data_IF_998180960763
#
_entry.id   IF_998180960763
#
_cell.length_a   1.000
_cell.length_b   1.000
_cell.length_c   1.000
_cell.angle_alpha   90.00
_cell.angle_beta   90.00
_cell.angle_gamma   90.00
#
_symmetry.space_group_name_H-M   'P 1'
#
loop_
_entity.id
_entity.type
_entity.pdbx_description
1 polymer ?
#
# COMPACT_ATOMS: atom_id res chain seq x y z
N UNK A 1 4.06 6.84 -4.56
CA UNK A 1 3.37 7.00 -6.06
C UNK A 1 5.10 6.95 -6.87
N UNK A 2 5.38 6.86 -7.95
CA UNK A 2 6.45 7.10 -8.90
C UNK A 2 6.47 8.11 -8.65
N UNK A 3 7.32 8.94 -8.50
CA UNK A 3 7.27 10.59 -8.92
C UNK A 3 6.43 10.78 -10.59
N UNK A 4 6.55 9.88 -11.64
CA UNK A 4 5.73 9.91 -13.05
C UNK A 4 4.65 9.09 -12.96
N UNK A 5 3.83 8.71 -12.01
CA UNK A 5 3.22 7.39 -11.82
C UNK A 5 1.80 8.30 -11.42
N UNK A 6 0.60 8.05 -12.13
CA UNK A 6 -0.89 8.25 -12.25
C UNK A 6 -1.28 7.98 -10.44
N UNK A 7 -1.33 8.31 -9.53
CA UNK A 7 -1.59 8.07 -8.46
C UNK A 7 -0.97 8.32 -7.33
N UNK A 8 -1.37 9.74 -7.02
CA UNK A 8 -0.63 10.68 -6.09
C UNK A 8 -1.75 10.53 -5.05
N UNK A 9 -1.89 10.10 -4.09
CA UNK A 9 -2.48 10.10 -2.74
C UNK A 9 -2.18 11.96 -2.22
N UNK A 10 -3.30 12.52 -1.73
CA UNK A 10 -2.96 13.96 -1.52
C UNK A 10 -2.19 14.13 -0.48
N UNK A 11 -1.57 13.31 0.15
CA UNK A 11 -0.52 13.57 0.96
C UNK A 11 1.02 12.56 0.72
N UNK A 12 1.34 12.61 -0.61
CA UNK A 12 2.39 12.27 -0.97
C UNK A 12 3.46 12.85 -1.92
N UNK A 13 4.72 13.16 -0.59
CA UNK A 13 5.73 13.63 -1.02
C UNK A 13 6.50 13.51 -2.26
N UNK A 14 6.23 12.30 -2.94
CA UNK A 14 7.23 12.13 -3.60
C UNK A 14 6.78 12.89 -4.80
N UNK A 15 5.80 13.49 -5.04
CA UNK A 15 5.07 14.13 -6.18
C UNK A 15 6.08 15.64 -5.95
N UNK A 16 6.62 16.03 -5.07
CA UNK A 16 7.69 17.12 -5.27
C UNK A 16 8.80 16.38 -6.16
N UNK A 17 9.17 17.44 -6.83
CA UNK A 17 10.47 16.95 -7.88
C UNK A 17 11.69 16.98 -7.00
N UNK A 18 13.02 15.83 -7.70
CA UNK A 18 14.01 15.56 -7.22
C UNK A 18 14.21 14.12 -6.43
N UNK A 19 12.94 13.71 -6.43
CA UNK A 19 12.99 12.19 -5.36
C UNK A 19 13.10 11.46 -6.95
N UNK A 20 13.89 9.84 -6.70
CA UNK A 20 13.78 8.86 -8.12
C UNK A 20 12.66 8.60 -8.22
N UNK A 21 12.71 7.57 -9.43
CA UNK A 21 11.27 6.41 -9.59
C UNK A 21 11.88 5.45 -9.05
N UNK A 22 10.07 5.18 -8.78
CA UNK A 22 10.31 3.29 -8.29
C UNK A 22 11.58 2.34 -8.88
N UNK A 23 11.66 2.63 -10.31
CA UNK A 23 12.28 2.10 -10.67
C UNK A 23 14.16 2.25 -10.60
N UNK A 24 14.00 3.45 -10.25
CA UNK A 24 15.65 3.98 -10.18
C UNK A 24 15.90 3.94 -8.83
N UNK A 25 14.84 3.47 -8.33
CA UNK A 25 15.43 2.68 -6.93
C UNK A 25 15.80 1.51 -6.63
N UNK A 26 15.13 0.76 -7.52
CA UNK A 26 15.16 -0.87 -7.48
C UNK A 26 16.67 -0.85 -8.07
N UNK A 27 16.69 0.00 -8.94
CA UNK A 27 18.15 -0.42 -9.65
C UNK A 27 19.23 -0.22 -9.34
N UNK A 28 19.11 0.71 -8.00
CA UNK A 28 19.87 1.09 -6.88
C UNK A 28 20.32 0.73 -6.12
N UNK A 29 19.18 -0.53 -5.73
CA UNK A 29 19.37 -1.18 -4.25
C UNK A 29 20.14 -2.88 -5.23
N UNK A 30 19.71 -3.11 -6.16
CA UNK A 30 20.62 -4.37 -6.88
C UNK A 30 21.89 -3.83 -7.34
N UNK A 31 22.71 -2.67 -7.62
CA UNK A 31 23.57 -2.36 -7.88
C UNK A 31 24.64 -2.55 -6.58
N UNK A 32 23.70 -2.10 -5.54
CA UNK A 32 24.52 -1.75 -4.26
C UNK A 32 24.94 -3.05 -3.71
N UNK A 33 23.71 -4.26 -3.47
CA UNK A 33 23.72 -5.19 -2.89
C UNK A 33 24.12 -6.28 -3.45
N UNK A 34 23.80 -6.58 -4.88
CA UNK A 34 23.99 -7.68 -6.04
C UNK A 34 22.89 -8.75 -5.78
N UNK A 35 21.35 -8.10 -5.26
CA UNK A 35 20.73 -9.06 -5.10
C UNK A 35 19.67 -9.06 -6.14
N UNK A 36 19.40 -10.48 -6.15
CA UNK A 36 17.98 -10.69 -7.62
C UNK A 36 17.38 -9.72 -7.23
N UNK A 37 15.95 -9.16 -7.92
CA UNK A 37 14.90 -7.82 -7.35
C UNK A 37 13.97 -8.50 -8.58
N UNK A 38 14.40 -9.75 -9.12
CA UNK A 38 12.96 -10.25 -9.96
C UNK A 38 11.73 -10.48 -9.22
N UNK A 39 11.56 -10.69 -8.07
CA UNK A 39 10.60 -11.34 -7.29
C UNK A 39 9.86 -9.82 -6.72
N UNK A 40 10.94 -8.79 -6.51
CA UNK A 40 10.11 -7.33 -5.98
C UNK A 40 8.43 -6.97 -6.32
N UNK A 41 7.65 -7.78 -8.04
CA UNK A 41 6.23 -7.44 -8.01
C UNK A 41 5.65 -8.19 -7.02
N UNK A 42 6.08 -9.77 -6.33
CA UNK A 42 5.42 -10.38 -5.66
C UNK A 42 5.33 -9.76 -3.93
N UNK A 43 6.31 -9.12 -3.63
CA UNK A 43 6.40 -8.31 -2.50
C UNK A 43 5.83 -7.09 -2.38
N UNK A 44 5.77 -6.48 -3.32
CA UNK A 44 4.46 -5.14 -3.64
C UNK A 44 2.92 -5.57 -3.17
N UNK A 45 2.85 -6.40 -4.26
CA UNK A 45 1.22 -7.27 -4.02
C UNK A 45 1.44 -7.67 -2.24
N UNK A 46 2.00 -8.55 -2.03
CA UNK A 46 2.34 -9.16 -0.54
C UNK A 46 1.75 -7.71 0.37
N UNK A 47 2.61 -6.82 0.64
CA UNK A 47 2.61 -5.56 1.18
C UNK A 47 1.37 -5.07 1.20
N UNK A 48 0.40 -4.79 -0.23
CA UNK A 48 -0.93 -4.41 -0.24
C UNK A 48 -1.62 -5.22 0.45
N UNK A 49 -1.49 -6.61 -0.04
CA UNK A 49 -2.35 -7.88 0.86
C UNK A 49 -2.02 -7.59 2.37
N UNK A 50 -0.88 -6.92 2.99
CA UNK A 50 -0.98 -7.64 4.41
C UNK A 50 -1.30 -6.05 4.74
N UNK A 51 -1.62 -4.89 4.17
CA UNK A 51 -1.90 -3.80 4.68
C UNK A 51 -3.64 -4.10 4.62
N UNK A 52 -4.29 -4.92 3.68
CA UNK A 52 -5.47 -5.25 3.98
C UNK A 52 -6.04 -5.77 5.28
N UNK A 53 -5.12 -6.96 5.29
CA UNK A 53 -4.92 -7.46 6.82
C UNK A 53 -5.05 -6.50 7.92
N UNK A 54 -4.33 -5.22 8.31
CA UNK A 54 -3.86 -4.90 9.11
C UNK A 54 -5.26 -3.84 9.46
N UNK A 55 -5.78 -3.25 8.15
CA UNK A 55 -6.90 -2.60 7.85
C UNK A 55 -8.09 -3.28 8.73
N UNK A 56 -8.01 -4.50 8.27
CA UNK A 56 -9.28 -5.34 8.86
C UNK A 56 -9.43 -5.79 10.42
N UNK A 57 -7.78 -5.78 10.92
CA UNK A 57 -7.75 -6.05 12.14
C UNK A 57 -8.28 -4.68 12.93
N UNK A 58 -8.01 -3.42 11.98
CA UNK A 58 -8.52 -2.09 13.03
C UNK A 58 -10.05 -1.95 12.62
N UNK A 59 -10.84 -2.59 11.84
CA UNK A 59 -12.31 -2.38 11.69
C UNK A 59 -12.89 -3.23 12.53
N UNK A 60 -12.06 -4.67 12.89
CA UNK A 60 -12.64 -5.69 13.40
C UNK A 60 -12.63 -5.00 15.17
N UNK A 61 -11.22 -4.41 15.55
CA UNK A 61 -11.51 -4.11 16.80
C UNK A 61 -12.57 -2.85 17.13
N UNK A 62 -12.74 -1.70 16.07
CA UNK A 62 -13.74 -1.04 16.60
C UNK A 62 -15.20 -1.36 16.26
N UNK A 63 -15.29 -2.82 15.78
CA UNK A 63 -17.37 -3.40 16.21
C UNK A 63 -17.04 -3.75 17.23
N UNK A 64 -15.60 -4.18 18.11
CA UNK A 64 -15.68 -4.80 19.40
C UNK A 64 -15.53 -3.84 20.41
N UNK A 65 -15.87 -2.42 20.11
CA UNK A 65 -15.99 -1.56 21.13
C UNK A 65 -14.70 -1.31 21.28
N UNK A 66 -13.92 -1.84 21.13
CA UNK A 66 -12.38 -1.68 21.89
C UNK A 66 -11.72 0.23 21.62
N UNK A 67 -12.36 0.85 21.11
CA UNK A 67 -12.07 2.17 20.56
C UNK A 67 -13.14 2.66 21.57
N UNK A 68 -13.82 2.44 22.13
CA UNK A 68 -15.30 3.39 23.12
C UNK A 68 -16.02 3.59 22.07
N UNK A 69 -17.09 4.06 22.79
CA UNK A 69 -18.13 3.95 21.88
C UNK A 69 -18.37 5.24 21.04
N UNK A 70 -17.67 6.62 21.20
CA UNK A 70 -17.75 7.41 19.94
C UNK A 70 -17.17 7.61 18.62
N UNK A 71 -17.34 6.21 17.95
CA UNK A 71 -16.75 6.41 16.66
C UNK A 71 -17.62 6.59 15.56
N UNK A 72 -16.90 7.37 14.99
CA UNK A 72 -17.98 8.37 13.63
C UNK A 72 -18.21 7.02 12.70
N UNK A 73 -19.17 6.62 12.19
CA UNK A 73 -19.58 5.71 11.51
C UNK A 73 -18.52 5.89 9.94
N UNK A 74 -18.55 7.06 9.76
CA UNK A 74 -17.79 7.40 8.19
C UNK A 74 -15.94 6.97 8.18
N UNK A 75 -15.49 6.95 9.62
CA UNK A 75 -14.72 6.47 9.82
C UNK A 75 -14.20 5.08 9.74
N UNK A 76 -15.39 4.38 10.32
CA UNK A 76 -15.77 2.80 10.47
C UNK A 76 -16.11 2.52 9.13
N UNK A 77 -16.57 3.01 8.13
CA UNK A 77 -16.77 2.51 6.38
C UNK A 77 -15.49 2.96 6.00
N UNK A 78 -14.80 4.03 6.50
CA UNK A 78 -13.37 3.99 5.35
C UNK A 78 -12.08 3.04 5.59
N UNK A 79 -12.52 2.55 6.83
CA UNK A 79 -11.20 1.13 6.71
C UNK A 79 -12.20 -0.29 5.86
N UNK A 80 -13.67 -0.58 6.40
CA UNK A 80 -14.08 -1.26 5.38
C UNK A 80 -13.78 -1.00 3.96
N UNK A 81 -13.80 0.10 3.47
CA UNK A 81 -13.54 0.70 2.25
C UNK A 81 -11.54 -0.06 1.56
N UNK A 82 -10.88 0.54 2.40
CA UNK A 82 -9.68 0.05 2.45
C UNK A 82 -9.28 -0.95 2.15
N UNK A 83 -10.16 -1.69 3.17
CA UNK A 83 -9.75 -3.60 3.17
C UNK A 83 -10.01 -3.75 1.37
N UNK A 84 -11.13 -3.46 1.24
CA UNK A 84 -11.57 -3.99 0.02
C UNK A 84 -10.65 -3.34 -1.25
N UNK A 85 -10.04 -2.01 -1.31
CA UNK A 85 -9.67 -1.74 -2.12
C UNK A 85 -7.74 -2.02 -2.64
N UNK A 86 -7.37 -2.22 -0.76
CA UNK A 86 -6.06 -2.72 -1.12
C UNK A 86 -5.64 -4.34 -1.11
N UNK A 87 -7.37 -5.24 -0.92
CA UNK A 87 -6.87 -6.94 -1.43
C UNK A 87 -6.85 -6.91 -2.80
N UNK A 88 -7.71 -6.04 -3.55
CA UNK A 88 -8.34 -5.84 -5.02
C UNK A 88 -7.06 -5.25 -5.73
N UNK A 89 -5.99 -4.34 -5.16
CA UNK A 89 -5.10 -4.07 -5.89
C UNK A 89 -3.67 -4.91 -5.54
N UNK A 90 -3.92 -5.76 -4.51
CA UNK A 90 -2.82 -6.51 -4.35
C UNK A 90 -2.96 -8.04 -5.60
N UNK A 91 -4.14 -8.20 -5.52
CA UNK A 91 -4.84 -9.00 -6.81
C UNK A 91 -4.46 -8.55 -8.04
N UNK A 92 -4.49 -7.32 -8.61
CA UNK A 92 -4.27 -6.67 -9.59
C UNK A 92 -2.51 -6.83 -9.63
N UNK A 93 -1.78 -6.01 -8.89
CA UNK A 93 -0.30 -5.89 -8.44
C UNK A 93 0.22 -7.07 -9.21
N UNK A 94 -0.03 -8.01 -8.62
CA UNK A 94 0.51 -9.87 -8.54
C UNK A 94 0.08 -10.26 -10.07
N UNK A 95 -0.62 -9.93 -10.21
CA UNK A 95 -1.54 -10.67 -11.55
C UNK A 95 -0.20 -9.75 -13.16
N UNK A 96 -0.43 -8.31 -12.45
CA UNK A 96 -0.04 -7.35 -13.77
C UNK A 96 2.09 -7.43 -13.67
N UNK A 97 2.40 -8.00 -12.48
CA UNK A 97 3.83 -8.38 -12.24
C UNK A 97 4.25 -6.93 -12.01
N UNK A 98 3.50 -5.65 -12.05
CA UNK A 98 4.26 -4.24 -11.74
C UNK A 98 3.28 -3.66 -10.83
#
# INVERSE_FOLDING_TARGET
ADPDGNGQRSNDPTGAGGFPSYQQLVDRYAARTGCDVSDIPYYVAFSAFRLAVISEGVYARYLHGAMGDDVDEEILNGFRDAVEELAAGALTTLRSGI
#
